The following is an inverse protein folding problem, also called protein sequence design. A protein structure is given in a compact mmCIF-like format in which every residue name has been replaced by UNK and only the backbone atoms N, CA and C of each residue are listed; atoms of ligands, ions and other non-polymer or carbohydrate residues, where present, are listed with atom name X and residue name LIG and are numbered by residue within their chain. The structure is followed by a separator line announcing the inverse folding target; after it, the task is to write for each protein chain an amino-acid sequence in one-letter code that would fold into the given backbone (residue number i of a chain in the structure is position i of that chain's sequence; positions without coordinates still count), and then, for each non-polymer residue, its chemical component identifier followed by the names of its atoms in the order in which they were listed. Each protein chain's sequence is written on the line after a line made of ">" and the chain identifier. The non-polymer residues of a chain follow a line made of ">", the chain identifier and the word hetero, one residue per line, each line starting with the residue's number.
data_IF_491793358064
#
_entry.id   IF_491793358064
#
_cell.length_a   1.000
_cell.length_b   1.000
_cell.length_c   1.000
_cell.angle_alpha   90.00
_cell.angle_beta   90.00
_cell.angle_gamma   90.00
#
_symmetry.space_group_name_H-M   'P 1'
#
loop_
_entity.id
_entity.type
_entity.pdbx_description
1 polymer ?
#
# COMPACT_ATOMS: atom_id res chain seq x y z
N UNK A 1 2.11 20.22 31.19
CA UNK A 1 1.38 18.58 30.97
C UNK A 1 0.96 18.83 29.03
N UNK A 2 1.65 17.44 29.08
CA UNK A 2 1.00 17.11 27.56
C UNK A 2 -0.57 17.06 28.09
N UNK A 3 -1.40 17.25 26.77
CA UNK A 3 -2.63 16.87 26.38
C UNK A 3 -2.60 15.55 25.88
N UNK A 4 -2.96 14.33 25.79
CA UNK A 4 -3.35 12.93 25.17
C UNK A 4 -4.72 13.11 24.67
N UNK A 5 -4.52 13.43 22.86
CA UNK A 5 -5.90 12.84 22.51
C UNK A 5 -5.17 11.52 21.78
N UNK A 6 -6.41 11.08 21.64
CA UNK A 6 -6.81 9.49 20.85
C UNK A 6 -7.77 10.12 19.46
N UNK A 7 -7.84 9.29 18.53
CA UNK A 7 -8.63 9.52 17.49
C UNK A 7 -8.84 7.76 17.29
N UNK A 8 -9.86 7.16 17.30
CA UNK A 8 -10.37 5.91 17.46
C UNK A 8 -11.89 5.39 17.27
N UNK A 9 -12.11 4.82 16.05
CA UNK A 9 -11.25 4.81 14.71
C UNK A 9 -10.88 6.01 14.07
N UNK A 10 -9.58 6.30 13.73
CA UNK A 10 -9.29 6.92 11.77
C UNK A 10 -10.30 6.73 11.23
N UNK A 11 -10.85 7.41 10.76
CA UNK A 11 -12.32 7.46 9.45
C UNK A 11 -11.09 7.00 8.14
N UNK A 12 -11.92 7.39 6.65
CA UNK A 12 -11.64 7.37 5.55
C UNK A 12 -9.85 6.49 5.63
N UNK A 13 -10.35 5.25 5.58
CA UNK A 13 -8.91 4.11 5.14
C UNK A 13 -9.69 2.96 5.74
N UNK A 14 -9.15 1.95 5.40
CA UNK A 14 -9.71 0.50 5.22
C UNK A 14 -8.84 0.14 6.29
N UNK A 15 -9.95 -0.66 6.85
CA UNK A 15 -9.79 -0.90 8.52
C UNK A 15 -9.77 -0.18 9.73
N UNK A 16 -9.39 -0.58 10.75
CA UNK A 16 -9.28 0.01 12.36
C UNK A 16 -7.98 0.68 12.54
N UNK A 17 -7.56 2.14 12.45
CA UNK A 17 -6.62 2.45 13.11
C UNK A 17 -7.10 3.33 14.01
N UNK A 18 -5.84 3.28 15.22
CA UNK A 18 -6.04 4.28 16.50
C UNK A 18 -5.17 5.16 16.44
N UNK A 19 -5.18 6.06 16.86
CA UNK A 19 -3.65 7.23 16.60
C UNK A 19 -3.86 7.83 18.09
N UNK A 20 -2.87 8.11 19.20
CA UNK A 20 -2.98 8.53 20.12
C UNK A 20 -1.50 9.80 20.03
N UNK A 21 -1.65 11.20 20.11
CA UNK A 21 -0.76 11.71 20.24
C UNK A 21 -0.70 13.05 21.49
N UNK A 22 0.59 13.43 21.90
CA UNK A 22 0.26 13.76 23.29
C UNK A 22 1.12 15.17 22.10
N UNK A 23 0.55 16.50 23.14
CA UNK A 23 0.00 17.46 22.52
C UNK A 23 0.69 18.45 23.73
N UNK A 24 1.89 19.38 23.42
CA UNK A 24 2.90 20.18 24.18
C UNK A 24 2.79 21.38 23.02
N UNK A 25 2.57 22.65 23.66
CA UNK A 25 2.72 23.93 23.37
C UNK A 25 2.03 23.89 21.92
N UNK A 26 0.83 23.22 21.80
CA UNK A 26 0.40 22.81 20.19
C UNK A 26 1.12 22.31 19.30
N UNK A 27 2.16 21.36 19.46
CA UNK A 27 3.43 20.70 18.73
C UNK A 27 2.60 19.43 19.34
N UNK A 28 2.75 18.50 18.45
CA UNK A 28 2.94 16.53 18.56
C UNK A 28 3.95 16.47 19.07
N UNK A 29 4.16 15.68 20.18
CA UNK A 29 5.69 15.65 21.21
C UNK A 29 5.69 14.29 20.88
N UNK A 30 4.87 13.10 21.23
CA UNK A 30 4.90 11.82 21.01
C UNK A 30 3.60 11.57 20.22
N UNK A 31 3.64 10.15 19.63
CA UNK A 31 2.70 9.40 18.64
C UNK A 31 2.70 8.20 18.40
N UNK A 32 1.28 7.36 18.64
CA UNK A 32 1.61 6.08 18.79
C UNK A 32 0.15 5.73 17.67
N UNK A 33 0.71 4.37 16.79
CA UNK A 33 -0.15 3.91 15.43
C UNK A 33 -0.46 2.60 16.46
N UNK A 34 -2.12 2.21 16.40
CA UNK A 34 -2.32 1.03 16.59
C UNK A 34 -3.03 0.70 15.99
N UNK A 35 -3.15 -0.84 15.46
CA UNK A 35 -3.56 -1.57 14.61
C UNK A 35 -4.50 -2.27 15.47
N UNK A 36 -5.71 -2.52 15.47
CA UNK A 36 -6.67 -2.73 16.87
C UNK A 36 -7.37 -3.98 16.16
N UNK A 37 -7.23 -5.08 15.01
CA UNK A 37 -7.68 -6.01 14.84
C UNK A 37 -6.70 -7.31 14.75
N UNK A 38 -7.10 -8.54 14.68
CA UNK A 38 -6.19 -9.61 14.35
C UNK A 38 -6.57 -10.41 13.80
N UNK A 39 -6.21 -11.16 12.00
CA UNK A 39 -6.89 -11.87 11.51
C UNK A 39 -6.43 -13.12 11.04
N UNK A 40 -5.05 -13.22 11.20
CA UNK A 40 -4.25 -14.68 11.55
C UNK A 40 -4.08 -15.29 9.84
N UNK A 41 -4.22 -14.39 8.72
CA UNK A 41 -4.17 -15.14 7.46
C UNK A 41 -2.78 -15.79 7.25
N UNK A 42 -1.37 -15.50 8.04
CA UNK A 42 -0.36 -16.32 7.88
C UNK A 42 -0.62 -18.11 8.51
N UNK A 43 -1.70 -17.80 9.18
CA UNK A 43 -2.11 -19.17 10.13
C UNK A 43 -2.71 -19.65 9.41
N UNK A 44 -4.08 -18.98 8.76
CA UNK A 44 -4.94 -19.64 7.87
C UNK A 44 -3.82 -20.44 6.61
N UNK A 45 -3.30 -20.08 6.42
CA UNK A 45 -2.33 -20.53 4.71
C UNK A 45 -2.24 -22.07 5.12
N UNK A 46 -1.33 -21.78 6.62
CA UNK A 46 -0.46 -22.87 7.24
C UNK A 46 -1.06 -24.33 6.74
N UNK A 47 -0.75 -25.74 6.31
CA UNK A 47 -1.33 -26.70 5.87
C UNK A 47 -2.02 -26.91 4.23
N UNK A 48 -2.39 -25.74 3.91
CA UNK A 48 -3.18 -25.85 2.62
C UNK A 48 -2.71 -25.66 1.48
N UNK A 49 -2.97 -25.81 0.08
CA UNK A 49 -2.55 -26.25 -0.72
C UNK A 49 -1.79 -24.79 -1.29
N UNK A 50 -0.64 -24.76 -1.94
CA UNK A 50 0.12 -23.70 -2.28
C UNK A 50 -1.04 -22.90 -3.33
N UNK A 51 -1.78 -23.81 -4.00
CA UNK A 51 -2.78 -23.22 -5.07
C UNK A 51 -4.10 -22.35 -4.00
N UNK A 52 -3.99 -22.44 -3.03
CA UNK A 52 -4.97 -21.37 -2.37
C UNK A 52 -4.43 -20.13 -1.77
N UNK A 53 -2.73 -20.16 -2.17
CA UNK A 53 -2.10 -18.76 -1.71
C UNK A 53 -2.69 -17.38 -2.27
N UNK A 54 -2.38 -17.55 -3.71
CA UNK A 54 -3.18 -16.35 -4.19
C UNK A 54 -4.94 -15.93 -4.87
N UNK A 55 -5.37 -16.97 -4.06
CA UNK A 55 -6.89 -16.61 -3.67
C UNK A 55 -6.84 -15.99 -2.24
N UNK A 56 -6.90 -16.74 -1.48
CA UNK A 56 -6.85 -16.30 0.01
C UNK A 56 -6.25 -15.27 0.44
N UNK A 57 -4.81 -14.84 0.00
CA UNK A 57 -3.93 -13.82 0.04
C UNK A 57 -5.03 -11.99 -0.33
N UNK A 58 -5.82 -12.22 -1.50
CA UNK A 58 -6.80 -11.05 -1.82
C UNK A 58 -7.10 -10.88 -0.68
N UNK A 59 -7.97 -11.87 -0.08
CA UNK A 59 -8.87 -11.38 1.48
C UNK A 59 -8.23 -10.64 2.06
N UNK A 60 -6.98 -10.21 2.41
CA UNK A 60 -6.29 -9.38 3.12
C UNK A 60 -7.05 -8.19 2.89
N UNK A 61 -7.03 -7.14 2.27
CA UNK A 61 -7.63 -6.21 1.47
C UNK A 61 -8.69 -6.45 0.47
N UNK A 62 -9.59 -5.04 0.34
CA UNK A 62 -10.78 -4.93 -0.43
C UNK A 62 -10.29 -4.32 -1.45
N UNK A 63 -9.22 -3.48 -0.86
CA UNK A 63 -8.71 -2.20 -2.10
C UNK A 63 -7.63 -2.26 -2.71
N UNK A 64 -6.48 -3.49 -2.31
CA UNK A 64 -5.32 -3.49 -3.11
C UNK A 64 -5.73 -5.22 -2.86
N UNK A 65 -6.28 -6.09 -3.27
CA UNK A 65 -6.34 -7.59 -3.38
C UNK A 65 -5.07 -8.36 -4.46
N UNK A 66 -5.31 -7.14 -6.05
CA UNK A 66 -4.07 -7.46 -6.58
C UNK A 66 -2.67 -7.90 -6.08
N UNK A 67 -2.32 -6.82 -5.71
CA UNK A 67 -0.79 -7.33 -5.62
C UNK A 67 -0.34 -8.14 -4.31
N UNK A 68 -1.34 -8.93 -3.66
CA UNK A 68 -1.35 -9.66 -2.76
C UNK A 68 -1.45 -10.85 -3.50
N UNK A 69 -2.62 -11.25 -4.25
CA UNK A 69 -2.11 -12.05 -5.62
C UNK A 69 -0.97 -12.25 -6.01
N UNK A 70 -0.68 -11.24 -6.50
CA UNK A 70 0.88 -10.88 -7.54
C UNK A 70 1.87 -11.40 -6.61
N UNK A 71 2.06 -11.06 -5.41
CA UNK A 71 3.42 -11.73 -4.75
C UNK A 71 3.05 -12.66 -4.38
N UNK A 72 2.12 -13.75 -4.03
CA UNK A 72 1.85 -15.18 -3.87
C UNK A 72 2.20 -15.92 -4.96
N UNK A 73 1.81 -15.19 -6.12
CA UNK A 73 2.15 -16.45 -7.31
C UNK A 73 3.54 -16.49 -7.59
N UNK A 74 4.20 -14.79 -7.67
CA UNK A 74 5.60 -14.61 -7.77
C UNK A 74 6.36 -15.65 -6.63
N UNK A 75 6.17 -15.55 -5.31
CA UNK A 75 6.89 -16.33 -4.44
C UNK A 75 6.66 -18.20 -4.87
N UNK A 76 5.21 -18.31 -5.60
CA UNK A 76 5.50 -19.82 -5.94
C UNK A 76 6.25 -20.29 -7.32
N UNK A 77 6.02 -19.29 -8.02
CA UNK A 77 7.03 -19.26 -9.35
C UNK A 77 8.56 -19.02 -8.90
N UNK A 78 9.12 -18.67 -7.83
CA UNK A 78 10.39 -18.40 -7.37
C UNK A 78 10.91 -19.96 -6.90
N UNK A 79 10.07 -20.50 -5.89
CA UNK A 79 10.01 -21.46 -5.83
C UNK A 79 9.74 -22.89 -6.57
N UNK A 80 9.78 -22.76 -7.23
CA UNK A 80 9.80 -23.82 -8.55
C UNK A 80 11.30 -23.23 -9.58
N UNK A 81 11.25 -22.45 -9.65
CA UNK A 81 12.13 -21.68 -10.88
C UNK A 81 11.43 -21.55 -12.50
N UNK A 82 10.11 -21.84 -11.47
CA UNK A 82 9.01 -21.65 -12.95
C UNK A 82 9.32 -19.86 -13.80
N UNK A 83 9.03 -19.70 -15.25
CA UNK A 83 9.37 -18.79 -16.01
C UNK A 83 7.85 -18.73 -16.84
N UNK A 84 6.92 -17.61 -16.53
CA UNK A 84 5.87 -17.63 -17.55
C UNK A 84 5.45 -16.47 -18.20
N UNK A 85 4.88 -16.88 -19.52
CA UNK A 85 4.67 -16.89 -20.88
C UNK A 85 4.48 -14.70 -20.63
N UNK A 86 5.11 -14.34 -22.13
CA UNK A 86 5.08 -12.93 -22.15
C UNK A 86 3.70 -12.49 -21.80
N UNK A 87 2.86 -12.81 -22.54
CA UNK A 87 1.52 -12.15 -22.15
C UNK A 87 0.95 -12.49 -21.02
N UNK A 88 1.05 -13.36 -20.21
CA UNK A 88 0.92 -13.50 -18.58
C UNK A 88 1.44 -12.34 -18.17
N UNK A 89 2.82 -12.03 -18.04
CA UNK A 89 3.45 -10.56 -17.46
C UNK A 89 2.92 -9.61 -17.85
N UNK A 90 2.85 -9.09 -19.02
CA UNK A 90 1.79 -8.52 -19.45
C UNK A 90 0.68 -7.87 -19.02
N UNK A 91 -0.60 -8.94 -18.97
CA UNK A 91 -1.76 -8.82 -18.53
C UNK A 91 -1.68 -8.53 -17.11
N UNK A 92 -0.80 -9.40 -16.40
CA UNK A 92 -0.36 -8.88 -14.70
C UNK A 92 -0.15 -7.82 -14.57
N UNK A 93 1.16 -7.06 -15.09
CA UNK A 93 0.96 -5.93 -15.06
C UNK A 93 0.10 -5.11 -15.11
N UNK A 94 -0.68 -5.14 -16.19
CA UNK A 94 -1.89 -4.26 -16.93
C UNK A 94 -2.98 -4.18 -15.93
N UNK A 95 -3.49 -5.49 -14.96
CA UNK A 95 -4.44 -5.53 -13.95
C UNK A 95 -3.39 -5.20 -12.99
N UNK A 96 -2.15 -4.97 -12.42
CA UNK A 96 -2.00 -4.57 -11.14
C UNK A 96 -1.85 -2.78 -11.70
N UNK A 97 -1.70 -2.19 -13.11
CA UNK A 97 -2.03 -1.02 -13.23
C UNK A 97 -3.19 -0.41 -13.10
N UNK A 98 -4.12 -0.97 -13.23
CA UNK A 98 -5.78 -1.06 -13.10
C UNK A 98 -5.72 -0.61 -11.48
N UNK A 99 -5.47 -1.79 -10.67
CA UNK A 99 -5.38 -1.50 -9.49
C UNK A 99 -4.50 -0.02 -8.88
N UNK A 100 -3.68 0.33 -8.85
CA UNK A 100 -3.12 1.90 -9.04
C UNK A 100 -3.78 2.90 -9.35
N UNK A 101 -4.15 2.89 -10.14
CA UNK A 101 -4.67 3.62 -10.84
C UNK A 101 -6.37 4.25 -10.31
N UNK A 102 -6.67 3.35 -9.28
CA UNK A 102 -7.55 3.06 -8.88
C UNK A 102 -7.88 3.67 -7.61
N UNK A 103 -6.62 2.79 -6.96
CA UNK A 103 -6.29 3.68 -5.41
C UNK A 103 -6.02 4.55 -5.34
N UNK A 104 -5.17 5.32 -6.16
CA UNK A 104 -4.69 6.62 -6.08
C UNK A 104 -5.80 7.29 -6.38
N UNK A 105 -6.89 7.70 -7.31
CA UNK A 105 -7.99 8.57 -7.21
C UNK A 105 -8.93 8.26 -6.37
N UNK A 106 -9.00 6.91 -5.88
CA UNK A 106 -9.86 7.03 -4.75
C UNK A 106 -9.45 7.72 -3.36
N UNK A 107 -7.60 7.77 -3.33
CA UNK A 107 -7.19 7.78 -2.16
C UNK A 107 -7.30 9.13 -1.81
N UNK A 108 -6.89 10.49 -3.01
CA UNK A 108 -6.98 11.61 -3.45
C UNK A 108 -8.18 11.94 -3.11
N UNK A 109 -9.11 11.65 -3.95
CA UNK A 109 -10.99 11.99 -3.83
C UNK A 109 -11.84 12.12 -2.56
N UNK A 110 -11.69 10.69 -2.14
CA UNK A 110 -12.74 10.05 -1.35
C UNK A 110 -11.74 10.32 -0.37
N UNK A 111 -11.04 9.65 0.05
CA UNK A 111 -10.14 9.59 1.04
C UNK A 111 -9.40 10.75 2.10
N UNK A 112 -8.65 11.57 1.42
CA UNK A 112 -7.53 12.32 1.76
C UNK A 112 -8.10 14.20 1.42
N UNK A 113 -8.97 14.85 0.39
CA UNK A 113 -9.21 15.83 -0.04
C UNK A 113 -10.46 16.42 0.97
N UNK A 114 -11.30 15.65 1.46
CA UNK A 114 -12.26 15.88 2.76
C UNK A 114 -11.42 16.85 3.81
N UNK A 115 -10.40 16.87 4.24
CA UNK A 115 -9.70 16.96 4.80
C UNK A 115 -9.19 18.54 5.09
N UNK A 116 -9.38 18.76 3.44
CA UNK A 116 -8.79 20.40 3.55
C UNK A 116 -9.80 21.11 2.59
N UNK A 117 -10.97 20.53 2.49
CA UNK A 117 -12.43 21.12 1.71
C UNK A 117 -13.51 21.44 2.71
N UNK A 118 -14.34 22.99 2.88
CA UNK A 118 -15.37 23.00 3.53
C UNK A 118 -16.36 22.38 2.11
N UNK A 119 -16.97 21.10 2.38
CA UNK A 119 -17.44 20.94 1.50
C UNK A 119 -19.01 20.68 1.92
N UNK A 120 -20.00 20.30 0.82
CA UNK A 120 -21.64 20.62 1.28
C UNK A 120 -22.37 19.96 2.31
N UNK A 121 -23.02 20.89 2.93
CA UNK A 121 -23.66 20.23 3.78
C UNK A 121 -24.64 19.16 3.64
N UNK A 122 -23.71 17.68 3.20
CA UNK A 122 -24.42 16.65 3.19
C UNK A 122 -23.35 15.52 3.26
N UNK A 123 -23.84 14.32 3.75
CA UNK A 123 -22.53 13.09 3.68
C UNK A 123 -22.11 13.20 2.02
N UNK A 124 -20.51 13.00 2.02
CA UNK A 124 -20.01 12.27 2.81
C UNK A 124 -19.13 13.52 3.61
N UNK A 125 -19.30 14.87 3.69
CA UNK A 125 -18.92 16.03 3.86
C UNK A 125 -19.14 16.84 5.47
N UNK A 126 -20.06 16.24 5.91
CA UNK A 126 -20.98 16.02 7.27
C UNK A 126 -20.89 15.11 8.07
N UNK A 127 -20.83 14.78 9.15
CA UNK A 127 -19.75 15.69 10.54
C UNK A 127 -18.65 16.88 9.92
N UNK A 128 -18.60 17.87 9.64
CA UNK A 128 -17.66 18.79 9.48
C UNK A 128 -16.89 18.94 10.76
N UNK A 129 -15.73 19.47 11.49
CA UNK A 129 -15.24 20.07 11.92
C UNK A 129 -14.89 21.14 11.36
N UNK A 130 -15.08 22.17 12.64
CA UNK A 130 -14.96 23.87 12.50
C UNK A 130 -13.09 23.98 12.07
N UNK A 131 -12.42 24.37 11.56
CA UNK A 131 -10.83 24.14 10.71
C UNK A 131 -10.79 24.96 10.06
N UNK A 132 -9.51 25.23 9.60
CA UNK A 132 -8.95 26.45 8.70
C UNK A 132 -8.79 25.51 7.01
N UNK A 133 -10.04 25.63 7.02
CA UNK A 133 -10.10 25.33 5.21
C UNK A 133 -9.91 26.64 4.46
N UNK A 134 -8.73 26.34 3.28
CA UNK A 134 -7.99 27.61 2.66
C UNK A 134 -8.60 27.47 1.66
N UNK A 135 -9.38 26.52 1.28
CA UNK A 135 -9.65 26.62 -0.34
C UNK A 135 -11.20 27.46 -0.41
N UNK A 136 -10.80 28.75 -1.83
CA UNK A 136 -11.87 29.24 -1.54
C UNK A 136 -13.08 28.51 -2.13
N UNK A 137 -14.09 29.43 -2.12
CA UNK A 137 -15.39 28.37 -2.36
C UNK A 137 -15.48 28.17 -3.68
N UNK A 138 -14.50 28.65 -4.81
CA UNK A 138 -15.47 28.86 -6.39
C UNK A 138 -14.51 27.19 -6.51
N UNK A 139 -12.98 27.53 -5.84
CA UNK A 139 -11.92 26.14 -6.37
C UNK A 139 -12.70 25.26 -5.23
N UNK A 140 -13.33 25.22 -4.06
CA UNK A 140 -13.96 24.58 -3.28
C UNK A 140 -15.29 23.40 -4.36
N UNK A 141 -16.14 23.97 -5.01
CA UNK A 141 -16.92 23.64 -6.12
C UNK A 141 -16.01 22.77 -6.78
N UNK A 142 -15.42 23.26 -7.69
CA UNK A 142 -14.60 22.47 -8.51
C UNK A 142 -14.38 21.59 -8.51
N UNK A 143 -13.75 21.05 -6.72
CA UNK A 143 -13.25 19.76 -6.20
C UNK A 143 -14.28 19.08 -5.83
N UNK A 144 -15.42 19.46 -5.56
CA UNK A 144 -16.28 18.14 -5.40
C UNK A 144 -17.01 18.14 -6.76
N UNK A 145 -16.74 18.47 -7.82
CA UNK A 145 -17.38 18.28 -8.50
C UNK A 145 -16.40 17.14 -9.36
N UNK A 146 -15.36 17.17 -9.29
CA UNK A 146 -14.41 16.38 -9.20
C UNK A 146 -14.27 15.17 -8.46
N UNK A 147 -14.62 15.27 -7.24
CA UNK A 147 -15.25 14.46 -6.32
C UNK A 147 -16.07 13.22 -7.12
N UNK A 148 -16.90 13.62 -7.62
CA UNK A 148 -18.17 13.38 -7.80
C UNK A 148 -17.91 12.73 -9.34
N UNK A 149 -16.86 13.33 -10.15
CA UNK A 149 -16.49 12.22 -11.56
C UNK A 149 -15.66 11.14 -11.11
N UNK A 150 -14.30 11.72 -9.84
CA UNK A 150 -13.80 10.29 -9.57
C UNK A 150 -14.17 9.19 -9.13
N UNK A 151 -16.04 9.00 -8.56
CA UNK A 151 -15.95 7.96 -8.50
C UNK A 151 -16.98 7.11 -10.03
N UNK A 152 -16.64 8.13 -11.14
CA UNK A 152 -16.83 7.42 -12.25
C UNK A 152 -15.48 6.42 -13.01
N UNK A 153 -14.43 7.60 -12.55
CA UNK A 153 -13.35 7.18 -12.85
C UNK A 153 -12.75 6.03 -12.13
N UNK A 154 -13.08 5.49 -10.44
CA UNK A 154 -12.03 4.18 -10.26
C UNK A 154 -13.45 2.99 -10.17
N UNK A 155 -14.82 3.41 -10.93
CA UNK A 155 -15.58 2.19 -11.44
C UNK A 155 -14.81 1.44 -12.79
N UNK A 156 -14.73 2.74 -13.48
CA UNK A 156 -13.73 2.42 -14.97
C UNK A 156 -12.56 1.98 -14.59
N UNK A 157 -11.56 2.72 -13.83
CA UNK A 157 -10.15 1.51 -13.29
C UNK A 157 -10.55 0.10 -12.91
N UNK A 158 -11.84 -0.35 -12.42
CA UNK A 158 -12.23 -1.73 -12.23
C UNK A 158 -12.78 -2.29 -13.36
N UNK A 159 -13.05 -1.68 -13.99
CA UNK A 159 -13.75 -2.28 -15.51
C UNK A 159 -12.83 -2.52 -16.22
N UNK A 160 -11.53 -1.38 -17.04
CA UNK A 160 -10.67 -2.03 -17.17
C UNK A 160 -10.22 -3.17 -16.79
N UNK A 161 -9.58 -3.41 -15.37
CA UNK A 161 -8.93 -4.30 -14.89
C UNK A 161 -9.65 -5.11 -15.15
N UNK A 162 -11.08 -5.52 -15.12
CA UNK A 162 -11.72 -6.91 -15.38
C UNK A 162 -11.68 -7.25 -16.73
N UNK A 163 -11.57 -6.71 -17.48
CA UNK A 163 -11.54 -6.95 -19.07
C UNK A 163 -10.67 -8.57 -18.47
N UNK A 164 -9.30 -8.30 -18.15
CA UNK A 164 -8.49 -9.62 -18.09
C UNK A 164 -8.57 -10.00 -16.76
N UNK A 165 -8.49 -9.38 -15.66
CA UNK A 165 -8.72 -10.06 -14.41
C UNK A 165 -10.29 -11.31 -14.11
N UNK A 166 -11.06 -11.02 -14.90
CA UNK A 166 -12.16 -11.49 -15.11
C UNK A 166 -13.21 -10.98 -14.13
N UNK A 167 -13.09 -10.12 -12.69
CA UNK A 167 -13.24 -9.34 -11.59
C UNK A 167 -12.61 -8.75 -11.16
N UNK A 168 -13.26 -7.43 -10.79
CA UNK A 168 -12.26 -6.59 -9.77
C UNK A 168 -13.40 -6.56 -8.22
N UNK A 169 -12.70 -6.47 -7.46
CA UNK A 169 -11.61 -5.93 -6.84
C UNK A 169 -10.27 -7.00 -6.70
N UNK A 170 -11.33 -8.52 -6.82
CA UNK A 170 -10.69 -9.71 -6.35
C UNK A 170 -10.55 -10.17 -7.43
N UNK A 171 -9.58 -10.62 -8.35
CA UNK A 171 -9.57 -10.82 -9.90
C UNK A 171 -9.05 -12.64 -9.66
N UNK A 172 -10.05 -13.28 -10.66
CA UNK A 172 -9.40 -14.81 -10.38
C UNK A 172 -8.26 -15.19 -11.54
N UNK A 173 -8.16 -14.23 -11.95
CA UNK A 173 -7.20 -14.46 -13.33
C UNK A 173 -5.99 -14.77 -13.10
N UNK A 174 -5.40 -14.45 -11.86
CA UNK A 174 -3.97 -14.53 -11.29
C UNK A 174 -3.63 -16.23 -10.33
N UNK A 175 -3.04 -17.09 -11.81
CA UNK A 175 -2.40 -18.64 -11.26
C UNK A 175 -1.09 -18.40 -11.35
N UNK A 176 -0.49 -19.12 -10.75
CA UNK A 176 1.15 -19.88 -10.55
C UNK A 176 1.15 -20.70 -12.06
N UNK A 177 2.00 -20.12 -12.93
CA UNK A 177 2.85 -20.54 -14.25
C UNK A 177 2.38 -19.66 -15.61
N UNK A 178 1.60 -18.07 -14.62
CA UNK A 178 1.26 -17.45 -16.06
C UNK A 178 -0.54 -16.65 -15.38
N UNK A 179 -1.83 -16.72 -16.31
CA UNK A 179 -3.03 -15.67 -16.19
C UNK A 179 -3.89 -16.60 -16.83
N UNK A 180 -5.22 -16.57 -16.13
CA UNK A 180 -6.81 -17.89 -16.72
C UNK A 180 -7.13 -16.93 -17.94
N UNK A 181 -6.94 -16.25 -18.68
CA UNK A 181 -7.58 -15.18 -19.66
C UNK A 181 -6.61 -15.41 -21.13
N UNK A 182 -7.19 -16.05 -21.71
CA UNK A 182 -6.71 -15.50 -23.39
C UNK A 182 -6.90 -14.40 -24.24
N UNK A 183 -6.29 -13.45 -24.23
CA UNK A 183 -6.45 -12.13 -24.49
C UNK A 183 -6.93 -12.09 -25.75
N UNK A 184 -8.09 -11.27 -25.81
CA UNK A 184 -9.09 -11.09 -27.42
C UNK A 184 -8.74 -9.53 -28.20
N UNK A 185 -8.78 -8.86 -29.56
CA UNK A 185 -8.51 -7.75 -29.96
C UNK A 185 -9.68 -6.95 -29.61
N UNK A 186 -10.80 -7.40 -29.04
CA UNK A 186 -11.82 -6.81 -28.58
C UNK A 186 -11.60 -5.98 -27.35
N UNK A 187 -11.04 -6.70 -26.42
CA UNK A 187 -10.72 -6.61 -24.79
C UNK A 187 -9.37 -5.69 -24.83
N UNK A 188 -8.34 -5.47 -25.86
CA UNK A 188 -7.55 -4.73 -25.53
C UNK A 188 -7.87 -3.55 -26.19
N UNK A 189 -8.72 -3.54 -27.42
CA UNK A 189 -9.34 -2.30 -27.90
C UNK A 189 -10.16 -1.73 -26.80
N UNK A 190 -11.37 -2.32 -25.70
CA UNK A 190 -11.77 -1.46 -24.82
C UNK A 190 -10.89 -1.21 -23.40
N UNK A 191 -9.36 -1.89 -23.20
CA UNK A 191 -8.98 -1.72 -22.39
C UNK A 191 -8.01 -0.32 -22.86
N UNK A 192 -7.49 -0.19 -23.67
CA UNK A 192 -6.98 0.97 -24.43
C UNK A 192 -7.66 1.97 -24.29
N UNK A 193 -9.29 1.94 -25.01
CA UNK A 193 -10.37 3.30 -24.15
C UNK A 193 -10.42 3.58 -22.86
N UNK A 194 -10.50 2.76 -21.54
CA UNK A 194 -10.52 3.23 -20.82
C UNK A 194 -9.50 3.70 -19.89
N UNK A 195 -8.37 3.08 -20.83
CA UNK A 195 -6.80 3.96 -19.79
C UNK A 195 -6.47 5.20 -20.72
N UNK A 196 -6.83 5.32 -22.06
CA UNK A 196 -7.13 6.43 -22.30
C UNK A 196 -7.89 7.96 -21.28
N UNK A 197 -8.85 7.20 -21.13
CA UNK A 197 -10.02 8.51 -20.58
C UNK A 197 -9.54 8.57 -18.66
N UNK A 198 -8.53 7.08 -18.82
CA UNK A 198 -7.96 7.36 -17.12
C UNK A 198 -6.69 8.30 -16.90
N UNK A 199 -6.02 8.20 -18.15
CA UNK A 199 -4.67 9.34 -18.61
C UNK A 199 -5.00 10.23 -18.57
N UNK A 200 -5.91 10.83 -19.53
CA UNK A 200 -6.44 12.23 -20.16
C UNK A 200 -7.07 12.92 -18.39
N UNK A 201 -7.58 11.94 -17.35
CA UNK A 201 -8.50 13.04 -16.17
C UNK A 201 -6.96 12.97 -15.24
N UNK A 202 -6.54 12.03 -15.63
CA UNK A 202 -5.14 12.17 -14.59
C UNK A 202 -4.53 13.28 -14.62
N UNK A 203 -4.09 13.28 -16.27
CA UNK A 203 -3.17 14.63 -16.70
C UNK A 203 -4.09 16.01 -16.75
N UNK A 204 -5.31 16.19 -16.48
CA UNK A 204 -6.04 17.65 -17.14
C UNK A 204 -6.74 17.76 -15.90
N UNK A 205 -7.40 16.72 -14.81
CA UNK A 205 -7.94 16.87 -13.52
C UNK A 205 -7.13 16.50 -12.20
N UNK A 206 -6.62 15.31 -11.95
CA UNK A 206 -6.10 15.37 -10.50
C UNK A 206 -4.76 15.54 -10.49
N UNK A 207 -3.85 15.77 -11.31
CA UNK A 207 -2.51 16.11 -10.87
C UNK A 207 -2.98 18.15 -11.36
N UNK A 208 -3.43 18.49 -11.73
CA UNK A 208 -4.07 20.03 -11.41
C UNK A 208 -4.68 20.46 -9.92
N UNK A 209 -5.25 19.18 -9.37
CA UNK A 209 -6.34 19.70 -8.06
C UNK A 209 -5.24 19.23 -7.35
N UNK A 210 -3.96 18.60 -7.31
CA UNK A 210 -3.13 18.08 -6.37
C UNK A 210 -2.15 19.26 -5.87
N UNK A 211 -2.11 19.87 -7.10
CA UNK A 211 -1.09 21.07 -7.40
C UNK A 211 -1.59 22.38 -7.07
N UNK A 212 -3.15 22.60 -6.96
CA UNK A 212 -3.81 23.79 -6.26
C UNK A 212 -3.89 23.31 -4.84
N UNK A 213 -3.88 22.11 -4.06
CA UNK A 213 -4.41 21.89 -2.72
C UNK A 213 -2.66 21.89 -2.42
N UNK A 214 -1.67 21.98 -2.77
CA UNK A 214 -0.16 21.95 -2.84
C UNK A 214 0.33 23.07 -2.91
N UNK A 215 0.01 23.80 -3.25
CA UNK A 215 -0.11 25.40 -3.23
C UNK A 215 -0.78 26.32 -2.30
N UNK A 216 -2.16 26.03 -2.00
CA UNK A 216 -3.43 26.51 -0.70
C UNK A 216 -2.13 25.79 0.48
N UNK A 217 -1.91 24.83 0.58
CA UNK A 217 -1.35 24.25 1.78
C UNK A 217 0.34 24.13 2.15
N UNK A 218 0.88 25.04 1.05
CA UNK A 218 2.19 24.79 0.96
C UNK A 218 2.85 25.12 2.31
N UNK A 219 2.52 24.96 3.90
CA UNK A 219 3.23 24.69 4.83
C UNK A 219 3.17 23.76 5.25
N UNK A 220 2.57 22.65 4.75
CA UNK A 220 2.37 21.14 4.50
C UNK A 220 3.75 20.48 3.90
N UNK A 221 4.58 21.36 3.24
CA UNK A 221 6.04 21.04 2.96
C UNK A 221 6.79 20.71 3.83
N UNK A 222 6.09 21.48 4.76
CA UNK A 222 7.47 21.55 6.28
C UNK A 222 7.13 20.41 6.92
N UNK A 223 5.58 19.55 7.07
CA UNK A 223 4.91 18.90 8.28
C UNK A 223 4.97 17.61 7.83
N UNK A 224 5.15 16.50 8.84
CA UNK A 224 4.96 15.21 8.26
C UNK A 224 6.48 14.36 7.75
N UNK A 225 7.40 14.82 8.18
CA UNK A 225 8.83 14.74 7.68
C UNK A 225 9.19 12.85 7.75
N UNK A 226 8.89 12.81 8.78
CA UNK A 226 9.65 11.49 9.53
C UNK A 226 11.28 11.25 9.62
N UNK A 227 11.83 10.03 9.19
CA UNK A 227 12.81 9.67 9.14
C UNK A 227 13.47 9.73 7.90
N UNK A 228 13.24 9.96 6.74
CA UNK A 228 13.38 10.20 5.58
C UNK A 228 14.61 8.98 4.88
N UNK A 229 14.01 7.68 5.34
CA UNK A 229 14.39 6.20 4.94
C UNK A 229 13.46 6.09 4.24
N UNK A 230 13.57 5.75 3.09
CA UNK A 230 12.74 5.42 1.66
C UNK A 230 13.14 3.99 1.70
N UNK A 231 12.29 2.83 1.30
CA UNK A 231 12.45 1.66 0.69
C UNK A 231 11.55 1.26 -0.70
N UNK A 232 11.59 0.66 -1.20
CA UNK A 232 11.24 0.15 -2.29
C UNK A 232 11.96 -1.27 -2.61
N UNK A 233 10.24 -2.26 -2.87
CA UNK A 233 10.61 -3.67 -3.55
C UNK A 233 10.98 -3.74 -4.90
N UNK A 234 10.00 -2.77 -5.65
CA UNK A 234 9.79 -2.38 -6.94
C UNK A 234 8.69 -3.16 -7.67
N UNK A 235 7.97 -2.60 -8.55
CA UNK A 235 6.68 -2.69 -9.33
C UNK A 235 7.13 -3.44 -11.03
N UNK A 236 5.82 -3.95 -11.55
CA UNK A 236 5.98 -3.65 -13.18
C UNK A 236 7.36 -4.68 -13.82
N UNK A 237 7.06 -6.05 -13.95
CA UNK A 237 7.99 -6.74 -14.68
C UNK A 237 8.16 -6.59 -16.10
N UNK A 238 9.55 -5.77 -16.53
CA UNK A 238 9.49 -5.44 -17.86
C UNK A 238 10.51 -6.42 -18.55
N UNK A 239 11.28 -7.51 -18.11
CA UNK A 239 11.45 -8.51 -18.49
C UNK A 239 11.14 -9.76 -17.77
N UNK A 240 11.46 -11.45 -18.46
CA UNK A 240 10.65 -12.45 -18.28
C UNK A 240 11.41 -12.97 -16.93
N UNK A 241 12.90 -12.58 -16.79
CA UNK A 241 13.66 -13.21 -15.45
C UNK A 241 13.15 -12.09 -14.07
N UNK A 242 12.24 -10.87 -14.29
CA UNK A 242 11.84 -9.74 -13.52
C UNK A 242 12.95 -9.23 -12.90
N UNK A 243 13.99 -9.16 -13.57
CA UNK A 243 15.34 -8.30 -13.30
C UNK A 243 15.01 -6.53 -13.30
N UNK A 244 14.29 -6.76 -14.93
CA UNK A 244 13.96 -5.35 -15.52
C UNK A 244 12.57 -4.52 -14.86
N UNK A 245 12.06 -4.02 -14.34
CA UNK A 245 11.08 -3.29 -13.46
C UNK A 245 10.92 -1.50 -14.17
N UNK A 246 10.14 -1.39 -13.93
CA UNK A 246 9.08 -0.16 -13.94
C UNK A 246 9.72 0.34 -13.36
N UNK A 247 9.66 0.53 -12.03
CA UNK A 247 9.69 1.05 -10.75
C UNK A 247 10.73 0.13 -10.18
N UNK A 248 12.13 0.52 -9.87
CA UNK A 248 13.12 -0.34 -9.77
C UNK A 248 12.89 -0.10 -8.43
N UNK A 249 13.57 -1.66 -7.33
CA UNK A 249 13.82 -1.42 -6.34
C UNK A 249 15.13 -0.73 -5.55
N UNK A 250 14.98 -0.53 -4.29
CA UNK A 250 16.08 0.44 -3.82
C UNK A 250 15.97 0.73 -2.54
N UNK A 251 17.22 1.78 -2.16
CA UNK A 251 16.79 2.05 -1.03
C UNK A 251 17.48 3.74 -0.55
N UNK A 252 16.94 4.73 -0.32
CA UNK A 252 17.39 6.26 0.29
C UNK A 252 17.58 6.04 1.54
N UNK A 253 18.81 6.50 2.31
CA UNK A 253 18.65 7.18 3.69
C UNK A 253 19.18 8.48 3.66
N UNK A 254 18.23 9.73 4.29
CA UNK A 254 18.27 10.53 4.47
C UNK A 254 19.08 11.59 3.38
N UNK A 255 18.37 11.06 2.00
CA UNK A 255 18.53 11.62 1.23
C UNK A 255 19.82 10.76 -0.28
N UNK A 256 20.67 9.95 0.84
CA UNK A 256 21.74 9.31 -0.04
C UNK A 256 20.97 8.17 -0.80
N UNK A 257 21.11 7.76 -1.90
CA UNK A 257 20.59 6.22 -2.34
C UNK A 257 22.07 5.24 -1.76
N UNK A 258 21.48 4.24 -1.03
CA UNK A 258 22.24 3.15 -0.71
C UNK A 258 22.32 1.87 -1.42
N UNK A 259 21.27 1.83 -2.06
CA UNK A 259 21.49 0.37 -2.44
C UNK A 259 20.59 0.63 -3.67
N UNK A 260 20.80 -0.58 -5.23
CA UNK A 260 19.45 -0.59 -5.99
C UNK A 260 19.37 -1.68 -5.76
N UNK A 261 20.10 -2.86 -5.06
CA UNK A 261 19.08 -4.13 -4.79
C UNK A 261 18.86 -4.51 -3.45
N UNK A 262 17.69 -4.59 -2.90
CA UNK A 262 17.01 -4.76 -1.74
C UNK A 262 17.17 -6.25 -1.25
N UNK A 263 18.11 -6.33 0.01
CA UNK A 263 18.75 -7.89 0.36
C UNK A 263 17.55 -8.09 1.38
N UNK A 264 16.55 -9.22 0.97
CA UNK A 264 15.95 -9.72 2.12
C UNK A 264 16.08 -10.11 3.53
N UNK A 265 17.28 -10.73 3.39
CA UNK A 265 18.28 -10.94 4.66
C UNK A 265 18.34 -9.44 5.48
N UNK A 266 18.03 -8.62 5.39
CA UNK A 266 18.42 -7.40 5.89
C UNK A 266 17.30 -7.00 6.33
N UNK A 267 16.20 -7.97 6.28
CA UNK A 267 14.38 -7.71 6.66
C UNK A 267 14.22 -8.17 7.96
N UNK A 268 14.05 -7.65 9.23
CA UNK A 268 13.52 -7.89 10.50
C UNK A 268 12.27 -7.50 10.92
N UNK A 269 11.46 -8.41 11.40
CA UNK A 269 10.00 -8.34 12.36
C UNK A 269 10.32 -7.85 13.95
N UNK A 270 10.38 -7.11 14.28
CA UNK A 270 10.26 -6.50 15.39
C UNK A 270 8.95 -6.73 16.26
N UNK A 271 8.69 -7.10 17.21
CA UNK A 271 7.30 -7.44 18.28
C UNK A 271 7.00 -6.74 19.52
N UNK A 272 8.16 -6.39 20.27
CA UNK A 272 8.39 -5.77 21.36
C UNK A 272 7.19 -4.91 21.84
N UNK A 273 6.76 -4.21 21.13
CA UNK A 273 5.62 -3.59 21.63
C UNK A 273 3.84 -4.24 20.50
N UNK A 274 4.39 -5.13 20.58
CA UNK A 274 3.03 -5.91 19.51
C UNK A 274 2.40 -6.76 20.26
N UNK A 275 1.71 -7.75 20.06
CA UNK A 275 0.59 -8.58 21.02
C UNK A 275 1.22 -9.63 20.28
N UNK A 276 2.36 -9.87 19.61
CA UNK A 276 3.09 -11.26 19.65
C UNK A 276 3.23 -11.87 20.49
N UNK A 277 4.37 -12.99 20.50
CA UNK A 277 5.04 -13.80 21.28
C UNK A 277 6.54 -13.46 21.20
N UNK A 278 7.18 -12.82 22.38
CA UNK A 278 9.15 -12.29 22.29
C UNK A 278 9.61 -13.04 21.78
N UNK A 279 9.12 -14.30 22.07
CA UNK A 279 10.55 -15.49 21.56
C UNK A 279 10.38 -15.48 19.66
N UNK A 280 9.27 -14.95 19.25
CA UNK A 280 9.10 -14.48 17.70
C UNK A 280 10.25 -12.89 16.50
N UNK A 281 10.28 -12.10 18.30
CA UNK A 281 11.01 -10.71 17.75
C UNK A 281 12.28 -10.87 17.07
N UNK A 282 12.69 -9.87 16.45
CA UNK A 282 13.64 -9.62 15.22
C UNK A 282 13.83 -11.00 14.58
N UNK A 283 12.92 -11.24 14.39
CA UNK A 283 13.17 -12.68 13.05
C UNK A 283 12.71 -12.26 12.03
N UNK A 284 13.86 -12.80 10.78
CA UNK A 284 13.96 -12.49 9.22
C UNK A 284 12.38 -12.82 9.08
N UNK A 285 11.66 -12.65 7.68
CA UNK A 285 10.27 -13.11 7.70
C UNK A 285 10.23 -14.51 7.18
N UNK A 286 11.67 -14.94 6.24
CA UNK A 286 11.66 -16.60 6.34
C UNK A 286 11.86 -17.40 7.13
N UNK A 287 12.29 -17.04 8.49
CA UNK A 287 12.15 -17.84 9.60
C UNK A 287 11.56 -16.90 10.56
N UNK A 288 10.24 -16.26 10.57
CA UNK A 288 9.55 -15.59 11.10
C UNK A 288 8.29 -16.21 11.50
N UNK A 289 7.77 -15.93 12.65
CA UNK A 289 5.93 -17.05 13.33
C UNK A 289 5.27 -15.45 13.46
N UNK A 290 4.12 -16.26 13.52
CA UNK A 290 2.77 -15.60 13.92
C UNK A 290 1.96 -16.25 15.22
N UNK A 291 2.75 -15.71 16.15
CA UNK A 291 1.98 -16.57 17.57
C UNK A 291 1.53 -14.95 18.78
N UNK A 292 0.32 -14.77 18.32
CA UNK A 292 -0.68 -13.93 19.05
C UNK A 292 -0.60 -14.17 20.51
N UNK A 293 -0.03 -12.99 21.00
CA UNK A 293 -0.48 -12.63 22.75
C UNK A 293 -1.00 -11.69 23.46
N UNK A 294 -2.34 -11.81 23.89
CA UNK A 294 -2.97 -10.88 24.57
C UNK A 294 -3.55 -11.25 25.46
N UNK A 295 -3.80 -10.42 26.83
CA UNK A 295 -2.90 -9.09 26.43
C UNK A 295 -1.48 -8.75 26.66
N UNK A 296 -0.09 -8.21 26.27
CA UNK A 296 0.99 -8.29 26.59
C UNK A 296 1.40 -6.70 27.23
N UNK A 297 2.25 -6.71 28.19
CA UNK A 297 2.29 -5.33 29.11
C UNK A 297 2.87 -4.73 27.89
N UNK A 298 3.26 -3.65 28.06
CA UNK A 298 3.75 -2.32 27.01
C UNK A 298 3.39 -2.81 25.60
N UNK A 299 2.78 -3.58 25.61
CA UNK A 299 2.64 -3.76 23.67
C UNK A 299 1.11 -2.85 23.37
N UNK A 300 0.72 -2.16 22.49
CA UNK A 300 -0.14 -1.24 21.85
C UNK A 300 -0.77 -1.71 20.77
N UNK A 301 -0.23 -2.48 19.64
CA UNK A 301 -0.70 -3.11 18.16
C UNK A 301 -0.35 -4.03 18.29
N UNK A 302 -1.23 -4.82 17.29
CA UNK A 302 -1.22 -6.12 16.45
C UNK A 302 -0.04 -5.48 14.80
N UNK A 303 0.12 -4.87 14.73
CA UNK A 303 1.07 -4.60 13.77
C UNK A 303 2.46 -4.99 14.15
N UNK A 304 3.25 -6.16 13.50
CA UNK A 304 4.89 -6.08 13.67
C UNK A 304 5.26 -4.86 13.24
N UNK A 305 6.56 -4.68 13.55
CA UNK A 305 7.56 -3.53 13.03
C UNK A 305 8.37 -3.73 12.07
N UNK A 306 8.34 -4.30 11.00
CA UNK A 306 9.45 -4.38 9.85
C UNK A 306 10.49 -3.35 9.90
N UNK A 307 11.73 -4.07 10.17
CA UNK A 307 13.12 -2.60 9.99
C UNK A 307 13.55 -3.64 8.72
N UNK A 308 14.25 -2.57 8.19
CA UNK A 308 15.52 -2.79 7.43
C UNK A 308 17.00 -2.79 7.73
N UNK A 309 18.01 -3.44 7.67
CA UNK A 309 19.34 -3.36 8.63
C UNK A 309 18.92 -2.68 10.15
N UNK A 310 17.91 -3.05 10.62
CA UNK A 310 17.61 -2.14 11.61
C UNK A 310 16.89 -0.86 11.98
N UNK A 311 16.53 -0.31 10.90
CA UNK A 311 16.13 0.67 10.92
C UNK A 311 14.67 0.78 10.08
N UNK A 312 13.60 2.08 10.46
CA UNK A 312 12.55 2.15 9.99
C UNK A 312 12.52 2.62 8.71
N UNK A 313 11.64 2.28 8.08
CA UNK A 313 12.06 3.34 6.73
C UNK A 313 10.01 3.35 6.30
N UNK A 314 9.96 4.80 5.45
CA UNK A 314 8.89 4.88 4.48
C UNK A 314 8.64 3.59 3.46
N UNK A 315 7.75 3.53 2.93
CA UNK A 315 7.46 2.85 1.70
C UNK A 315 6.16 3.66 0.92
N UNK A 316 5.85 3.60 -0.20
CA UNK A 316 4.55 4.21 -1.05
C UNK A 316 5.58 4.68 -2.24
N UNK A 317 4.60 5.58 -2.61
CA UNK A 317 4.10 5.93 -3.77
C UNK A 317 5.59 7.17 -3.82
N UNK A 318 5.48 7.93 -2.74
CA UNK A 318 6.97 8.68 -2.64
C UNK A 318 8.39 7.74 -2.51
N UNK A 319 8.48 7.38 -2.18
CA UNK A 319 9.66 5.79 -1.50
C UNK A 319 10.26 5.66 -2.96
N UNK A 320 8.93 5.41 -3.96
CA UNK A 320 9.28 4.89 -5.09
C UNK A 320 9.60 5.86 -6.49
N UNK A 321 8.93 7.21 -5.99
CA UNK A 321 9.31 7.77 -7.23
C UNK A 321 10.85 8.43 -7.19
N UNK A 322 10.90 8.59 -5.76
CA UNK A 322 12.68 9.20 -5.43
C UNK A 322 13.54 7.87 -5.71
N UNK A 323 13.44 6.82 -5.07
CA UNK A 323 14.16 5.81 -5.65
C UNK A 323 14.19 5.68 -7.14
N UNK A 324 13.25 6.03 -7.60
CA UNK A 324 13.55 6.19 -9.46
C UNK A 324 13.92 7.30 -10.37
N UNK A 325 14.09 8.41 -9.34
CA UNK A 325 14.16 9.53 -9.75
C UNK A 325 13.61 10.29 -10.34
N UNK A 326 12.23 10.36 -10.16
CA UNK A 326 11.35 10.97 -10.75
C UNK A 326 10.36 11.62 -9.90
N UNK A 327 10.72 11.61 -8.81
CA UNK A 327 10.59 13.15 -7.57
C UNK A 327 11.68 13.38 -7.44
N UNK A 328 11.73 14.78 -6.92
CA UNK A 328 12.81 15.65 -5.83
C UNK A 328 13.28 14.63 -4.96
N UNK A 329 14.07 14.85 -4.22
CA UNK A 329 14.58 14.40 -3.02
C UNK A 329 13.78 15.55 -1.57
N UNK A 330 12.47 15.42 -1.27
CA UNK A 330 11.85 15.74 -0.20
C UNK A 330 10.84 14.93 0.09
N UNK A 331 10.26 15.26 1.64
CA UNK A 331 9.27 14.67 2.32
C UNK A 331 8.15 15.27 3.35
N UNK A 332 7.76 14.99 3.11
CA UNK A 332 6.39 15.62 3.45
C UNK A 332 5.10 15.46 3.40
N UNK A 333 3.74 15.54 3.52
CA UNK A 333 2.75 15.43 3.46
C UNK A 333 2.44 16.12 2.03
N UNK A 334 2.55 16.70 1.51
CA UNK A 334 2.36 17.39 0.06
C UNK A 334 3.45 16.51 -0.73
N UNK A 335 4.36 16.05 -0.79
CA UNK A 335 5.05 15.23 -1.13
C UNK A 335 4.81 14.11 -1.45
N UNK A 336 4.21 13.43 -0.36
CA UNK A 336 3.62 12.18 -0.81
C UNK A 336 1.94 12.14 -1.34
N UNK A 337 1.29 13.38 -1.38
CA UNK A 337 0.03 13.62 -2.56
C UNK A 337 0.64 13.65 -4.05
N UNK A 338 1.77 14.63 -4.19
CA UNK A 338 2.15 15.00 -5.73
C UNK A 338 3.20 13.81 -5.88
N UNK A 339 3.40 12.80 -5.01
CA UNK A 339 4.47 11.78 -5.66
C UNK A 339 3.53 10.53 -6.38
N UNK A 340 2.27 10.32 -5.31
CA UNK A 340 0.96 9.45 -5.73
C UNK A 340 0.28 10.08 -7.21
N UNK A 341 0.28 11.02 -7.57
CA UNK A 341 -0.34 11.93 -8.81
C UNK A 341 0.55 11.44 -9.74
N UNK A 342 1.56 11.97 -9.36
CA UNK A 342 2.68 11.51 -10.57
C UNK A 342 2.65 9.97 -11.24
N UNK A 343 3.01 9.07 -9.92
CA UNK A 343 2.69 8.02 -10.26
C UNK A 343 1.72 7.09 -10.83
N UNK A 344 0.64 7.82 -10.77
CA UNK A 344 -0.53 7.43 -11.35
C UNK A 344 -0.51 7.85 -13.06
N UNK A 345 -0.30 8.56 -13.11
CA UNK A 345 0.17 9.68 -14.32
C UNK A 345 1.13 8.08 -15.33
N UNK A 346 2.73 8.35 -13.85
CA UNK A 346 3.23 7.01 -15.35
C UNK A 346 2.50 6.00 -15.65
N UNK A 347 1.96 4.74 -14.43
CA UNK A 347 1.08 3.53 -15.15
C UNK A 347 0.31 3.48 -15.82
N UNK A 348 -0.55 4.57 -15.46
CA UNK A 348 -1.84 4.95 -16.98
C UNK A 348 -0.86 4.99 -18.12
N UNK A 349 0.77 5.68 -18.42
CA UNK A 349 1.07 5.74 -19.66
C UNK A 349 1.43 4.67 -20.29
N UNK A 350 2.47 3.81 -19.31
CA UNK A 350 3.07 2.66 -19.22
C UNK A 350 1.99 1.45 -19.49
N UNK A 351 0.91 1.67 -19.10
CA UNK A 351 -0.65 0.81 -19.56
C UNK A 351 -0.87 0.82 -20.69
N UNK A 352 -0.79 1.85 -21.91
CA UNK A 352 -0.98 2.12 -23.03
C UNK A 352 -0.16 1.62 -23.94
N UNK A 353 1.02 1.87 -23.68
CA UNK A 353 2.57 0.97 -24.17
C UNK A 353 2.27 -0.40 -24.17
N UNK A 354 1.82 -1.30 -22.38
CA UNK A 354 2.11 -2.56 -22.30
C UNK A 354 0.91 -3.49 -23.09
N UNK A 355 -0.16 -2.60 -23.21
CA UNK A 355 -1.44 -3.17 -23.88
C UNK A 355 -1.02 -3.53 -25.33
N UNK A 356 -0.17 -2.71 -25.60
CA UNK A 356 -0.07 -3.41 -27.46
C UNK A 356 0.82 -4.08 -27.78
N UNK A 357 1.47 -4.57 -26.35
CA UNK A 357 2.45 -5.65 -26.70
C UNK A 357 1.62 -7.22 -26.75
N UNK A 358 0.68 -7.39 -26.17
CA UNK A 358 -0.23 -8.37 -26.15
C UNK A 358 -0.16 -9.20 -27.70
N UNK A 359 -0.09 -10.54 -27.67
CA UNK A 359 -0.16 -11.22 -28.55
C UNK A 359 -1.46 -11.94 -28.55
N UNK A 360 -2.47 -11.61 -29.57
CA UNK A 360 -4.13 -11.92 -29.71
C UNK A 360 -3.64 -13.47 -29.91
N UNK A 361 -4.94 -13.82 -29.01
CA UNK A 361 -4.96 -15.63 -29.20
C UNK A 361 -3.94 -16.49 -28.50
N UNK A 362 -2.91 -15.99 -28.38
CA UNK A 362 -1.31 -16.61 -27.26
C UNK A 362 -1.66 -16.68 -26.07
N UNK A 363 -1.34 -17.88 -25.66
CA UNK A 363 -1.94 -18.58 -23.86
C UNK A 363 -1.07 -17.73 -22.99
N UNK A 364 -1.80 -17.55 -22.73
CA UNK A 364 -0.80 -16.68 -21.07
C UNK A 364 -0.53 -17.74 -20.17
N UNK A 365 -0.44 -18.89 -20.00
CA UNK A 365 -0.30 -20.00 -19.59
C UNK A 365 1.08 -20.88 -19.66
N UNK A 366 1.87 -21.37 -18.90
CA UNK A 366 2.27 -22.21 -19.05
C UNK A 366 2.45 -23.54 -17.99
N UNK A 367 2.34 -24.96 -18.17
CA UNK A 367 1.96 -25.52 -16.63
C UNK A 367 2.91 -25.47 -15.62
N UNK A 368 2.74 -24.97 -14.23
CA UNK A 368 3.01 -25.24 -13.14
C UNK A 368 2.78 -26.59 -12.21
N UNK A 369 3.86 -27.06 -11.67
CA UNK A 369 3.70 -28.18 -10.86
C UNK A 369 4.63 -27.60 -9.88
N UNK A 370 3.44 -27.94 -9.01
CA UNK A 370 3.79 -27.67 -7.21
C UNK A 370 5.16 -28.15 -6.59
N UNK A 371 6.75 -27.76 -6.59
CA UNK A 371 7.21 -28.89 -5.53
C UNK A 371 6.80 -29.22 -4.35
N UNK A 372 7.79 -30.29 -4.32
CA UNK A 372 7.25 -31.34 -2.90
C UNK A 372 7.92 -30.41 -1.66
N UNK A 373 9.31 -30.20 -2.10
CA UNK A 373 9.99 -28.77 -0.88
C UNK A 373 10.88 -28.01 -1.08
N UNK A 374 10.14 -26.92 -0.93
CA UNK A 374 10.88 -25.01 -1.75
C UNK A 374 10.67 -24.05 -0.79
N UNK A 375 11.31 -23.15 -1.18
CA UNK A 375 11.04 -21.94 -0.15
C UNK A 375 11.05 -21.14 -1.67
N UNK A 376 10.48 -19.91 -1.71
CA UNK A 376 9.92 -18.74 -2.14
C UNK A 376 9.35 -17.49 -1.80
N UNK A 377 10.32 -16.34 -2.46
CA UNK A 377 9.85 -15.04 -1.85
C UNK A 377 9.48 -14.17 -2.63
N UNK A 378 7.97 -13.61 -2.65
CA UNK A 378 7.36 -13.02 -3.99
C UNK A 378 7.69 -11.04 -3.54
N UNK A 379 8.19 -10.71 -3.87
CA UNK A 379 8.47 -8.92 -3.68
C UNK A 379 8.11 -8.27 -4.79
N UNK A 380 6.75 -7.72 -4.41
CA UNK A 380 6.14 -6.15 -5.01
C UNK A 380 6.08 -5.26 -4.42
N UNK A 381 4.85 -4.47 -5.27
CA UNK A 381 4.74 -3.34 -5.05
C UNK A 381 3.08 -3.10 -4.42
N UNK A 382 2.09 -2.75 -3.37
CA UNK A 382 1.11 -2.18 -3.40
C UNK A 382 1.34 -0.51 -3.89
N UNK A 383 -0.23 -0.66 -3.78
CA UNK A 383 -0.55 1.14 -3.99
C UNK A 383 0.22 1.48 -2.99
N UNK A 384 0.54 1.42 -1.76
CA UNK A 384 0.44 1.77 -0.52
C UNK A 384 1.77 1.88 -0.27
N UNK A 385 2.76 0.49 -1.01
CA UNK A 385 4.53 0.25 -1.03
C UNK A 385 5.12 -1.16 -1.07
N UNK A 386 5.90 -1.24 -0.19
CA UNK A 386 6.87 -1.97 -0.22
C UNK A 386 6.01 -3.41 0.15
N UNK A 387 5.79 -4.96 -0.78
CA UNK A 387 4.96 -6.00 -0.11
C UNK A 387 5.48 -7.18 -0.48
N UNK A 388 6.28 -8.06 0.74
CA UNK A 388 6.95 -9.03 0.71
C UNK A 388 5.89 -10.51 1.25
N UNK A 389 5.83 -11.40 0.14
CA UNK A 389 5.62 -12.71 0.47
C UNK A 389 6.90 -13.81 0.71
N UNK A 390 6.48 -14.58 2.31
CA UNK A 390 7.75 -15.56 2.27
C UNK A 390 7.02 -17.04 2.25
N UNK A 391 7.21 -17.74 1.47
CA UNK A 391 7.08 -19.40 1.43
C UNK A 391 7.66 -20.26 1.53
N UNK A 392 7.40 -21.60 2.49
CA UNK A 392 7.85 -22.38 2.65
C UNK A 392 6.56 -23.73 2.34
N UNK A 393 7.08 -24.66 0.79
CA UNK A 393 6.04 -25.72 0.75
C UNK A 393 7.05 -26.83 1.43
N UNK A 394 6.56 -27.82 1.96
CA UNK A 394 6.73 -29.25 2.35
C UNK A 394 5.64 -30.02 2.44
N UNK A 395 5.95 -31.14 1.60
CA UNK A 395 4.97 -32.25 1.33
C UNK A 395 3.93 -32.03 0.55
N UNK A 396 4.60 -30.71 -0.63
CA UNK A 396 3.55 -30.25 -1.25
C UNK A 396 2.41 -28.88 -0.89
N UNK A 397 2.54 -29.26 0.77
CA UNK A 397 1.72 -28.08 1.13
C UNK A 397 2.66 -26.97 2.42
N UNK A 398 1.99 -26.30 2.05
CA UNK A 398 2.13 -24.64 2.92
C UNK A 398 2.42 -25.22 4.67
N UNK A 399 3.47 -25.21 4.55
CA UNK A 399 4.78 -25.48 5.54
C UNK A 399 5.00 -24.16 6.70
N UNK A 400 5.14 -22.98 5.80
CA UNK A 400 5.15 -21.35 6.43
C UNK A 400 4.73 -20.86 5.35
N UNK A 401 4.08 -19.80 6.12
CA UNK A 401 4.16 -18.42 5.25
C UNK A 401 3.99 -17.28 6.21
N UNK A 402 4.64 -16.16 5.65
CA UNK A 402 4.64 -14.66 6.37
C UNK A 402 4.42 -13.80 4.98
N UNK A 403 3.63 -12.24 5.44
CA UNK A 403 3.43 -11.77 4.99
C UNK A 403 4.14 -10.07 5.44
N UNK A 404 4.66 -9.59 4.79
CA UNK A 404 5.13 -7.73 5.52
C UNK A 404 4.63 -7.10 4.48
N UNK A 405 3.07 -6.18 4.84
CA UNK A 405 2.35 -5.62 4.04
C UNK A 405 2.64 -3.76 4.22
N UNK A 406 2.81 -2.87 3.21
CA UNK A 406 3.13 -1.84 3.19
C UNK A 406 2.59 -0.85 4.37
N UNK A 407 1.61 -1.05 4.54
CA UNK A 407 1.04 -0.14 6.11
C UNK A 407 1.75 -0.90 7.42
N UNK A 408 2.01 -2.21 7.69
CA UNK A 408 3.15 -2.63 8.31
C UNK A 408 4.31 -1.97 8.46
N UNK A 409 4.68 -1.99 7.47
CA UNK A 409 5.93 -0.57 7.63
C UNK A 409 5.85 0.74 8.28
N UNK A 410 4.74 1.27 7.25
CA UNK A 410 4.66 2.62 8.01
C UNK A 410 3.75 3.27 9.12
N UNK A 411 2.59 1.93 9.74
CA UNK A 411 2.10 2.36 10.71
C UNK A 411 2.55 1.34 11.49
N UNK A 412 4.00 0.89 11.75
CA UNK A 412 4.49 0.15 12.66
C UNK A 412 4.63 0.24 13.92
N UNK A 413 4.03 0.11 15.16
CA UNK A 413 4.71 0.59 16.76
C UNK A 413 6.15 0.72 16.60
N UNK A 414 6.39 1.33 17.84
CA UNK A 414 7.96 1.50 18.28
C UNK A 414 8.33 -0.27 18.23
N UNK A 415 10.31 -0.20 18.21
CA UNK A 415 10.43 -1.72 17.97
C UNK A 415 11.49 -1.39 19.37
N UNK A 416 12.04 -2.54 19.69
CA UNK A 416 13.14 -2.72 20.85
C UNK A 416 14.25 -1.53 21.31
N UNK A 417 14.40 -0.92 20.72
CA UNK A 417 15.33 0.29 20.58
C UNK A 417 14.35 1.63 20.88
N UNK A 418 12.83 1.44 21.21
CA UNK A 418 12.03 2.59 21.09
C UNK A 418 11.95 3.63 20.11
N UNK A 419 12.33 2.71 18.75
CA UNK A 419 12.55 4.10 17.30
C UNK A 419 10.81 3.94 17.16
N UNK A 420 10.10 4.75 16.95
CA UNK A 420 8.97 5.40 16.21
C UNK A 420 8.78 4.48 14.97
N UNK A 421 7.78 4.28 14.48
CA UNK A 421 7.38 3.52 12.79
C UNK A 421 7.37 5.22 12.20
N UNK A 422 7.05 4.92 10.82
CA UNK A 422 7.20 5.79 9.84
C UNK A 422 6.02 6.72 10.28
N UNK A 423 4.96 6.31 9.85
CA UNK A 423 3.44 8.00 10.82
C UNK A 423 3.62 8.17 11.63
N UNK A 424 4.46 7.45 13.31
CA UNK A 424 4.65 8.07 14.47
C UNK A 424 5.39 9.17 14.44
N UNK A 425 6.75 8.84 13.60
CA UNK A 425 7.76 9.55 13.51
C UNK A 425 7.45 11.38 12.40
N UNK A 426 6.65 10.89 11.88
CA UNK A 426 5.84 11.96 10.51
C UNK A 426 5.03 12.93 11.65
N UNK A 427 4.41 12.08 12.66
CA UNK A 427 3.64 13.01 13.30
C UNK A 427 4.30 14.00 14.42
N UNK A 428 5.31 13.72 14.94
CA UNK A 428 6.15 14.56 15.96
C UNK A 428 6.56 16.18 15.29
N UNK A 429 6.37 16.81 15.98
CA UNK A 429 6.39 18.57 15.22
C UNK A 429 5.18 18.76 14.66
N UNK A 430 3.77 18.12 14.52
CA UNK A 430 2.84 18.66 13.36
C UNK A 430 2.03 19.44 14.86
N UNK A 431 2.12 21.08 14.34
CA UNK A 431 1.21 21.91 14.96
C UNK A 431 -0.19 21.40 14.72
N UNK A 432 -0.89 21.53 16.12
CA UNK A 432 -2.60 21.02 16.45
C UNK A 432 -2.85 22.57 16.86
N UNK A 433 -3.93 23.52 15.82
CA UNK A 433 -4.46 24.52 16.08
C UNK A 433 -5.23 24.48 17.36
N UNK A 434 -6.64 23.10 17.42
CA UNK A 434 -7.50 22.88 18.28
C UNK A 434 -7.36 21.62 18.52
N UNK A 435 -7.19 20.75 19.62
CA UNK A 435 -6.86 19.46 19.97
C UNK A 435 -7.68 18.78 20.08
N UNK A 436 -9.06 19.51 20.21
CA UNK A 436 -10.84 18.97 20.47
C UNK A 436 -10.73 18.64 18.36
N UNK A 437 -10.22 19.39 17.47
CA UNK A 437 -10.32 19.09 16.35
C UNK A 437 -9.19 19.04 15.33
N UNK A 438 -8.60 17.76 15.63
CA UNK A 438 -6.82 17.57 15.18
C UNK A 438 -6.70 17.41 13.93
N UNK A 439 -7.29 17.70 12.55
CA UNK A 439 -7.45 18.35 11.47
C UNK A 439 -5.62 17.68 11.08
N UNK A 440 -4.80 18.48 11.34
CA UNK A 440 -3.32 18.64 10.90
C UNK A 440 -2.91 17.12 11.36
N UNK A 441 -3.67 16.32 11.98
CA UNK A 441 -3.09 15.00 12.72
C UNK A 441 -3.56 13.98 11.47
N UNK A 442 -4.66 13.95 11.45
CA UNK A 442 -5.26 13.44 10.25
C UNK A 442 -4.55 13.72 8.68
N UNK A 443 -4.62 14.76 8.54
CA UNK A 443 -3.51 15.36 7.32
C UNK A 443 -2.56 14.47 6.89
N UNK A 444 -1.55 14.16 8.21
CA UNK A 444 -0.27 13.58 8.22
C UNK A 444 -0.44 11.87 7.60
N UNK A 445 -1.49 11.41 8.99
CA UNK A 445 -1.74 10.12 8.67
C UNK A 445 -2.34 10.01 6.94
N UNK A 446 -3.73 10.47 6.83
CA UNK A 446 -4.07 10.18 5.53
C UNK A 446 -3.17 10.47 4.07
N UNK A 447 -1.66 10.92 4.31
CA UNK A 447 -1.32 11.07 3.34
C UNK A 447 -0.14 9.64 3.19
N UNK A 448 -0.03 9.20 4.31
CA UNK A 448 0.58 7.79 3.85
C UNK A 448 -0.11 6.89 3.39
N UNK A 449 -1.61 6.90 3.34
CA UNK A 449 -2.61 6.28 3.26
C UNK A 449 -2.62 4.67 3.43
N UNK A 450 -3.00 5.02 4.89
CA UNK A 450 -2.81 3.82 5.50
C UNK A 450 -3.91 2.50 5.61
N UNK A 451 -3.49 1.01 5.32
CA UNK A 451 -5.04 0.31 5.03
C UNK A 451 -4.55 -0.39 5.77
N UNK A 452 -5.12 -0.40 6.92
CA UNK A 452 -5.18 -1.30 8.33
C UNK A 452 -5.68 -2.71 8.06
N UNK A 453 -6.96 -3.26 6.92
CA UNK A 453 -7.05 -4.42 6.62
C UNK A 453 -6.01 -5.34 6.29
N UNK A 454 -4.89 -4.55 5.62
CA UNK A 454 -3.20 -5.25 4.68
C UNK A 454 -2.66 -5.62 6.33
N UNK A 455 -2.82 -5.20 7.35
CA UNK A 455 -1.63 -4.95 8.04
C UNK A 455 -2.35 -5.86 9.91
N UNK A 456 -3.57 -6.35 9.84
CA UNK A 456 -4.10 -6.87 11.03
C UNK A 456 -5.27 -8.12 10.89
N UNK A 457 -5.32 -8.53 11.87
CA UNK A 457 -5.82 -9.83 11.90
C UNK A 457 -6.58 -10.26 12.74
N UNK A 458 -7.57 -11.19 12.63
CA UNK A 458 -8.83 -11.15 13.70
C UNK A 458 -8.89 -11.96 14.72
N UNK A 459 -9.39 -11.45 15.77
CA UNK A 459 -9.84 -12.49 17.17
C UNK A 459 -10.71 -13.51 17.24
N UNK A 460 -9.81 -14.73 17.84
CA UNK A 460 -11.35 -15.45 18.04
C UNK A 460 -11.79 -15.03 18.71
N UNK A 461 -13.17 -15.10 18.89
CA UNK A 461 -14.02 -14.76 19.89
C UNK A 461 -13.63 -15.78 21.51
N UNK A 462 -13.60 -15.06 22.76
CA UNK A 462 -13.41 -15.86 23.65
C UNK A 462 -14.44 -16.65 23.86
N UNK A 463 -14.76 -18.16 23.97
CA UNK A 463 -15.72 -18.60 24.35
C UNK A 463 -16.23 -18.22 25.69
N UNK A 464 -16.96 -17.87 25.93
CA UNK A 464 -17.87 -17.28 27.30
C UNK A 464 -18.68 -18.50 27.16
#
# INVERSE_FOLDING_TARGET
>A
MATVITLDPVTRLEGHLRVEVAIENNQVVEARTTGTLFRGFESILTGRDPWDGPQITQRICGVCPIPHAQAAVLAMEQAAGHIIPNNARIMRNLVLGANFVQSHLLHFYHLAVLDYLAGPTMPPWQPQWNVDFRIDPGQTEVLVGHYVQALSMTRRAHEMGALFGGRMPIAAAHIPGGFTTTPTADQIAQFKAHCSELLAFIQDVYIPDVEVLSKVYEDYFTIGKGYRNLLAFGAFELSADGTKKLFRQGRVVRGRKLATRVLTSAITEKVTRSWYDDSTNNLNPAAGATVPVHPKADAYSWLKAPRYAGEPHEVGPLARMIVNGLYRYSVSVMDRHLARAIEAYHVAQEMLRWVDQIAVGQSPYTNYVTPANATGIGLTEAPRGALGHWLQISGGKIAHYQIVTPTCWNASPRDDLDKPGPIEQALVGTPVADPSQPVEVLRVVHSFDPCMSCAVHVMKPSAH
#
